data_IF_938546846578
#
_entry.id   IF_938546846578
#
_cell.length_a   1.000
_cell.length_b   1.000
_cell.length_c   1.000
_cell.angle_alpha   90.00
_cell.angle_beta   90.00
_cell.angle_gamma   90.00
#
_symmetry.space_group_name_H-M   'P 1'
#
loop_
_entity.id
_entity.type
_entity.pdbx_description
1 polymer ?
#
# COMPACT_ATOMS: atom_id res chain seq x y z
N UNK A 1 -49.09 -39.36 14.18
CA UNK A 1 -49.30 -38.28 15.15
C UNK A 1 -48.62 -37.44 15.07
N UNK A 2 -48.94 -36.15 14.78
CA UNK A 2 -48.48 -35.12 15.05
C UNK A 2 -47.04 -34.41 15.48
N UNK A 3 -46.05 -33.86 14.72
CA UNK A 3 -46.67 -32.36 15.19
C UNK A 3 -45.58 -31.25 13.92
N UNK A 4 -45.98 -30.49 13.37
CA UNK A 4 -45.92 -29.53 12.48
C UNK A 4 -45.50 -28.69 13.24
N UNK A 5 -44.67 -27.64 13.46
CA UNK A 5 -44.76 -26.53 13.73
C UNK A 5 -44.00 -25.53 13.09
N UNK A 6 -44.42 -24.86 12.21
CA UNK A 6 -43.84 -23.56 11.44
C UNK A 6 -42.94 -22.62 12.11
N UNK A 7 -41.59 -22.42 11.85
CA UNK A 7 -40.91 -21.13 12.02
C UNK A 7 -41.09 -20.30 11.13
N UNK A 8 -41.66 -18.89 10.33
CA UNK A 8 -42.58 -18.36 9.40
C UNK A 8 -41.81 -17.18 10.19
N UNK A 9 -40.65 -16.75 11.30
CA UNK A 9 -41.07 -15.66 11.65
C UNK A 9 -39.67 -15.15 11.44
N UNK A 10 -38.47 -15.18 10.88
CA UNK A 10 -37.21 -14.58 10.87
C UNK A 10 -36.74 -14.02 9.92
N UNK A 11 -37.65 -14.05 8.77
CA UNK A 11 -37.14 -13.11 7.48
C UNK A 11 -37.97 -11.94 7.35
N UNK A 12 -38.97 -11.44 7.99
CA UNK A 12 -39.79 -10.19 8.13
C UNK A 12 -38.75 -9.18 8.95
N UNK A 13 -38.03 -9.12 9.46
CA UNK A 13 -37.18 -8.06 10.31
C UNK A 13 -35.81 -7.90 9.58
N UNK A 14 -35.08 -8.63 8.56
CA UNK A 14 -34.03 -7.99 7.68
C UNK A 14 -34.68 -7.39 6.69
N UNK A 15 -35.67 -7.24 6.10
CA UNK A 15 -36.31 -7.01 5.38
C UNK A 15 -36.80 -5.10 5.23
N UNK A 16 -37.02 -4.87 6.60
CA UNK A 16 -37.35 -3.98 7.64
C UNK A 16 -35.85 -2.53 7.24
N UNK A 17 -34.90 -3.43 7.79
CA UNK A 17 -33.77 -2.67 7.86
C UNK A 17 -33.38 -1.73 6.61
N UNK A 18 -33.47 -2.30 5.48
CA UNK A 18 -33.06 -2.32 4.26
C UNK A 18 -33.82 -0.56 3.42
N UNK A 19 -35.11 -0.89 4.35
CA UNK A 19 -35.80 0.52 3.68
C UNK A 19 -35.95 1.51 4.45
N UNK A 20 -34.44 1.70 5.21
CA UNK A 20 -34.52 2.85 5.84
C UNK A 20 -33.43 4.05 5.55
N UNK A 21 -32.45 3.38 4.33
CA UNK A 21 -31.16 3.85 3.43
C UNK A 21 -31.22 4.76 2.69
N UNK A 22 -32.94 5.58 2.23
CA UNK A 22 -33.23 6.08 0.99
C UNK A 22 -32.70 7.83 1.28
N UNK A 23 -31.78 8.53 1.08
CA UNK A 23 -32.23 10.00 1.01
C UNK A 23 -33.33 10.95 0.99
N UNK A 24 -33.60 11.64 1.76
CA UNK A 24 -35.04 12.39 1.42
C UNK A 24 -34.95 13.95 0.98
N UNK A 25 -34.93 14.02 -0.26
CA UNK A 25 -34.68 15.49 -1.07
C UNK A 25 -35.94 15.39 -1.45
N UNK A 26 -36.79 16.76 -0.76
CA UNK A 26 -38.00 17.27 -0.94
C UNK A 26 -38.26 17.77 -2.34
N UNK A 27 -39.62 17.76 -2.32
CA UNK A 27 -40.83 18.26 -3.31
C UNK A 27 -41.30 17.08 -4.26
N UNK A 28 -42.19 16.18 -3.55
CA UNK A 28 -43.27 15.78 -4.51
C UNK A 28 -42.86 14.49 -4.47
N UNK A 29 -42.74 13.25 -3.15
CA UNK A 29 -43.53 12.26 -3.20
C UNK A 29 -43.27 11.11 -3.71
N UNK A 30 -42.10 10.91 -4.69
CA UNK A 30 -41.67 10.02 -5.46
C UNK A 30 -40.29 9.51 -4.97
N UNK A 31 -40.15 7.99 -4.02
CA UNK A 31 -38.62 7.63 -3.92
C UNK A 31 -38.01 7.21 -4.89
N UNK A 32 -37.19 7.82 -5.65
CA UNK A 32 -36.14 7.60 -6.42
C UNK A 32 -35.20 6.97 -5.88
N UNK A 33 -35.10 5.47 -6.57
CA UNK A 33 -33.75 4.41 -6.13
C UNK A 33 -32.57 5.07 -6.45
N UNK A 34 -31.11 4.78 -5.69
CA UNK A 34 -30.32 5.25 -6.34
C UNK A 34 -30.05 5.20 -7.88
N UNK A 35 -30.14 4.12 -8.48
CA UNK A 35 -30.13 3.66 -9.39
C UNK A 35 -30.56 4.33 -10.60
N UNK A 36 -31.97 4.67 -10.10
CA UNK A 36 -32.77 5.34 -11.13
C UNK A 36 -32.61 7.02 -11.06
N UNK A 37 -31.94 7.40 -9.89
CA UNK A 37 -31.22 8.88 -9.93
C UNK A 37 -30.18 8.69 -10.79
N UNK A 38 -28.94 7.83 -10.78
CA UNK A 38 -28.16 7.72 -11.91
C UNK A 38 -28.64 7.32 -13.37
N UNK A 39 -29.28 7.02 -13.66
CA UNK A 39 -30.16 6.74 -15.16
C UNK A 39 -30.54 7.96 -15.05
N UNK A 40 -31.21 8.81 -14.64
CA UNK A 40 -31.84 10.08 -15.22
C UNK A 40 -29.90 11.48 -15.03
N UNK A 41 -29.23 11.06 -14.13
CA UNK A 41 -28.13 12.12 -14.75
C UNK A 41 -27.51 11.02 -15.98
N UNK A 42 -27.64 10.58 -16.72
CA UNK A 42 -27.19 10.33 -17.88
C UNK A 42 -26.39 8.76 -17.70
N UNK A 43 -26.45 7.91 -16.80
CA UNK A 43 -26.16 6.66 -16.73
C UNK A 43 -24.10 7.02 -16.65
N UNK A 44 -23.60 5.75 -17.07
CA UNK A 44 -22.24 5.62 -17.53
C UNK A 44 -21.72 6.77 -18.27
N UNK A 45 -21.86 8.23 -17.48
CA UNK A 45 -20.73 9.05 -18.16
C UNK A 45 -19.12 9.45 -18.32
N UNK A 46 -19.34 10.60 -19.12
CA UNK A 46 -17.65 10.80 -19.25
C UNK A 46 -17.01 11.26 -17.32
N UNK A 47 -18.00 11.55 -16.71
CA UNK A 47 -17.19 11.64 -15.22
C UNK A 47 -16.92 10.16 -14.56
N UNK A 48 -17.49 9.52 -14.72
CA UNK A 48 -17.49 8.04 -14.27
C UNK A 48 -16.44 7.25 -15.12
N UNK A 49 -16.19 7.53 -16.25
CA UNK A 49 -15.14 6.99 -16.73
C UNK A 49 -13.37 7.76 -16.74
N UNK A 50 -13.82 8.63 -16.33
CA UNK A 50 -12.21 9.12 -16.19
C UNK A 50 -12.36 9.18 -14.74
N UNK A 51 -13.29 9.50 -13.38
CA UNK A 51 -12.82 8.42 -12.15
C UNK A 51 -12.51 7.38 -12.54
N UNK A 52 -12.66 6.36 -12.90
CA UNK A 52 -12.05 4.58 -13.24
C UNK A 52 -11.29 4.89 -13.88
N UNK A 53 -10.43 5.64 -14.89
CA UNK A 53 -9.19 5.49 -15.21
C UNK A 53 -8.22 6.04 -14.19
N UNK A 54 -8.37 7.20 -13.47
CA UNK A 54 -7.91 7.65 -12.52
C UNK A 54 -7.39 6.87 -11.53
N UNK A 55 -8.29 5.98 -11.24
CA UNK A 55 -8.40 5.29 -10.06
C UNK A 55 -7.67 3.96 -10.47
N UNK A 56 -7.61 3.65 -11.85
CA UNK A 56 -6.57 2.79 -12.72
C UNK A 56 -5.59 2.75 -12.56
N UNK A 57 -5.07 3.92 -12.59
CA UNK A 57 -3.73 5.19 -12.90
C UNK A 57 -3.11 4.61 -11.41
N UNK A 58 -4.03 5.18 -10.21
CA UNK A 58 -3.85 5.21 -9.13
C UNK A 58 -2.99 3.45 -8.47
N UNK A 59 -4.07 2.66 -9.15
CA UNK A 59 -3.40 1.62 -8.76
C UNK A 59 -2.46 0.95 -9.15
N UNK A 60 -2.18 1.17 -10.81
CA UNK A 60 -0.75 0.93 -11.16
C UNK A 60 0.51 0.71 -10.45
N UNK A 61 0.28 2.82 -10.23
CA UNK A 61 1.90 3.03 -9.32
C UNK A 61 1.13 2.41 -7.83
N UNK A 62 0.58 2.04 -7.53
CA UNK A 62 0.56 1.36 -6.41
C UNK A 62 1.68 -0.03 -6.60
N UNK A 63 0.54 -1.03 -7.44
CA UNK A 63 1.17 -2.68 -8.27
C UNK A 63 3.20 -2.07 -8.51
N UNK A 64 3.50 -1.10 -9.19
CA UNK A 64 4.95 -0.72 -9.62
C UNK A 64 5.49 -0.29 -8.22
N UNK A 65 5.04 -0.10 -7.23
CA UNK A 65 5.93 0.15 -5.98
C UNK A 65 5.39 -1.09 -5.12
N UNK A 66 5.23 -2.23 -4.85
CA UNK A 66 4.60 -3.45 -4.52
C UNK A 66 5.91 -4.18 -5.12
N UNK A 67 6.23 -4.61 -6.32
CA UNK A 67 7.60 -5.39 -7.22
C UNK A 67 8.45 -4.40 -7.01
N UNK A 68 8.95 -2.83 -6.71
CA UNK A 68 9.88 -2.38 -6.94
C UNK A 68 10.46 -2.58 -5.22
N UNK A 69 9.63 -3.14 -4.48
CA UNK A 69 10.50 -3.48 -2.59
C UNK A 69 11.36 -4.57 -3.21
N UNK A 70 11.05 -5.26 -3.83
CA UNK A 70 12.45 -6.28 -3.66
C UNK A 70 13.68 -5.81 -4.25
N UNK A 71 13.59 -4.76 -5.44
CA UNK A 71 14.95 -4.47 -5.69
C UNK A 71 15.44 -3.01 -4.63
N UNK A 72 14.54 -2.72 -3.45
CA UNK A 72 14.85 -1.72 -2.89
C UNK A 72 15.49 -2.04 -1.56
N UNK A 73 15.60 -3.33 -1.30
CA UNK A 73 15.75 -4.33 -0.15
C UNK A 73 17.13 -5.33 -0.70
N UNK A 74 18.01 -5.10 -1.90
CA UNK A 74 18.38 -5.51 -2.89
C UNK A 74 20.04 -4.99 -2.21
N UNK A 75 20.71 -6.14 -1.49
CA UNK A 75 21.88 -5.70 -1.21
C UNK A 75 23.61 -5.53 -2.21
N UNK A 76 23.68 -4.42 -2.31
CA UNK A 76 24.98 -4.87 -3.50
C UNK A 76 25.95 -6.15 -3.63
N UNK A 77 26.68 -5.63 -4.34
CA UNK A 77 27.69 -6.44 -4.57
C UNK A 77 28.59 -5.80 -4.60
N UNK A 78 30.00 -6.02 -3.34
CA UNK A 78 31.47 -6.07 -3.36
C UNK A 78 32.71 -6.61 -3.81
N UNK A 79 33.54 -5.59 -4.11
CA UNK A 79 34.55 -6.24 -3.77
C UNK A 79 35.56 -5.84 -3.02
N UNK A 80 36.73 -6.66 -2.57
CA UNK A 80 37.96 -6.37 -1.90
C UNK A 80 39.03 -7.04 -2.44
N UNK A 81 39.90 -6.14 -1.49
CA UNK A 81 41.45 -6.32 -2.00
C UNK A 81 41.80 -7.20 -0.80
N UNK A 82 41.88 -8.79 -1.00
CA UNK A 82 42.16 -9.16 -0.12
C UNK A 82 43.66 -9.93 -0.29
N UNK A 83 44.46 -9.63 -1.17
CA UNK A 83 45.80 -9.58 -1.92
C UNK A 83 46.17 -7.87 -1.91
N UNK A 84 47.17 -7.68 -1.62
CA UNK A 84 47.95 -6.83 -2.14
C UNK A 84 47.53 -6.39 -3.73
N UNK A 85 47.28 -5.54 -4.31
CA UNK A 85 47.59 -5.05 -5.66
C UNK A 85 45.93 -5.98 -6.15
N UNK A 86 45.73 -7.01 -5.63
CA UNK A 86 44.39 -7.37 -6.75
C UNK A 86 43.01 -7.40 -5.96
N UNK A 87 42.33 -6.77 -7.03
CA UNK A 87 40.54 -7.06 -6.28
C UNK A 87 39.87 -8.24 -6.58
N UNK A 88 39.32 -8.37 -5.47
CA UNK A 88 38.41 -9.24 -5.88
C UNK A 88 37.10 -9.48 -6.09
N UNK A 89 36.56 -9.83 -6.97
CA UNK A 89 34.90 -9.38 -6.75
C UNK A 89 33.80 -10.47 -6.25
N UNK A 90 33.12 -9.41 -5.45
CA UNK A 90 31.95 -10.83 -4.78
C UNK A 90 30.90 -11.29 -6.33
N UNK A 91 30.87 -13.11 -5.99
CA UNK A 91 30.15 -13.54 -6.69
C UNK A 91 28.82 -14.04 -5.87
N UNK A 92 27.70 -14.54 -6.70
CA UNK A 92 26.85 -14.95 -6.46
C UNK A 92 26.79 -16.12 -5.31
N UNK A 93 27.99 -17.00 -5.14
CA UNK A 93 28.22 -17.98 -4.56
C UNK A 93 29.36 -17.88 -3.23
N UNK A 94 29.81 -16.55 -3.08
CA UNK A 94 31.05 -15.89 -2.67
C UNK A 94 30.68 -14.25 -2.44
N UNK A 95 29.66 -13.88 -1.87
CA UNK A 95 29.24 -12.11 -1.98
C UNK A 95 30.38 -11.77 -1.28
N UNK A 96 31.14 -11.87 -0.53
CA UNK A 96 31.98 -10.95 0.41
C UNK A 96 31.63 -10.10 0.95
N UNK A 97 30.55 -10.19 1.38
CA UNK A 97 29.75 -9.36 2.80
C UNK A 97 30.48 -9.36 3.86
N UNK A 98 30.78 -11.18 4.59
CA UNK A 98 31.51 -11.06 5.82
C UNK A 98 33.25 -10.24 5.58
N UNK A 99 33.52 -9.77 4.63
CA UNK A 99 34.76 -9.53 4.30
C UNK A 99 35.00 -8.33 4.10
N UNK A 100 33.75 -7.08 3.87
CA UNK A 100 33.23 -6.27 3.55
C UNK A 100 32.96 -5.68 5.11
N UNK A 101 31.85 -6.53 6.31
CA UNK A 101 31.52 -6.06 7.19
C UNK A 101 32.44 -6.29 8.53
N UNK A 102 33.69 -7.32 8.38
CA UNK A 102 34.73 -7.58 9.24
C UNK A 102 35.72 -6.64 9.09
N UNK A 103 35.66 -5.73 8.81
CA UNK A 103 36.40 -4.46 8.48
C UNK A 103 37.95 -3.78 9.58
N UNK A 104 38.02 -5.55 10.74
CA UNK A 104 39.08 -4.85 11.80
C UNK A 104 40.40 -5.50 10.96
N UNK A 105 40.24 -6.42 9.98
CA UNK A 105 41.78 -6.83 9.36
C UNK A 105 42.16 -5.80 7.76
N UNK A 106 43.23 -5.61 7.44
CA UNK A 106 43.74 -4.52 6.70
C UNK A 106 43.03 -4.64 5.35
N UNK A 107 41.97 -5.14 5.03
CA UNK A 107 41.09 -5.48 3.77
C UNK A 107 40.43 -4.35 3.58
N UNK A 108 40.85 -3.81 2.58
CA UNK A 108 39.97 -2.55 1.83
C UNK A 108 39.26 -3.08 0.68
N UNK A 109 37.91 -2.82 1.78
CA UNK A 109 36.64 -2.97 0.51
C UNK A 109 35.63 -1.83 0.08
N UNK A 110 35.11 -2.24 -0.95
CA UNK A 110 34.48 -0.83 -1.34
C UNK A 110 33.22 -1.60 -2.36
N UNK A 111 31.76 -1.28 -2.45
CA UNK A 111 30.87 -1.80 -3.35
C UNK A 111 31.27 -1.67 -4.51
N UNK A 112 30.92 -2.43 -4.81
CA UNK A 112 31.26 -2.98 -6.50
C UNK A 112 30.35 -1.85 -7.56
N UNK A 113 30.17 -0.84 -7.89
CA UNK A 113 28.95 -0.18 -8.90
C UNK A 113 28.86 -0.51 -10.15
N UNK A 114 30.14 -1.36 -10.49
CA UNK A 114 30.38 -1.53 -12.12
C UNK A 114 29.53 -2.82 -12.40
N UNK A 115 28.60 -3.73 -11.31
CA UNK A 115 27.79 -4.91 -11.28
C UNK A 115 26.51 -4.18 -11.19
N UNK A 116 25.94 -4.77 -12.03
CA UNK A 116 24.36 -4.61 -12.66
C UNK A 116 23.31 -4.70 -11.58
N UNK A 117 23.77 -5.28 -10.31
CA UNK A 117 23.42 -5.89 -9.26
C UNK A 117 23.26 -4.50 -8.18
N UNK A 118 24.51 -3.40 -8.28
CA UNK A 118 24.55 -2.61 -7.44
C UNK A 118 23.81 -2.05 -7.20
N UNK A 119 22.55 -1.20 -7.03
CA UNK A 119 21.89 0.00 -6.69
C UNK A 119 22.05 0.80 -5.59
N UNK A 120 21.62 2.18 -6.02
CA UNK A 120 21.63 3.23 -5.25
C UNK A 120 20.03 2.82 -4.47
N UNK A 121 20.11 2.26 -3.72
CA UNK A 121 18.36 1.61 -3.11
C UNK A 121 18.79 1.58 -1.35
N UNK A 122 17.80 1.47 -0.45
CA UNK A 122 17.60 1.62 0.80
C UNK A 122 18.78 0.85 1.41
N UNK A 123 19.78 -0.14 1.31
CA UNK A 123 20.41 -1.27 1.69
C UNK A 123 22.09 0.02 1.75
N UNK A 124 21.96 0.44 0.48
CA UNK A 124 23.30 1.78 0.61
C UNK A 124 22.88 3.01 0.47
N UNK A 125 21.27 3.79 1.02
CA UNK A 125 21.57 5.25 1.55
C UNK A 125 20.98 5.13 2.92
N UNK A 126 20.61 4.08 3.52
CA UNK A 126 21.05 4.14 4.92
C UNK A 126 21.77 2.73 5.69
N UNK A 127 22.55 2.51 4.65
CA UNK A 127 23.92 1.64 5.59
C UNK A 127 23.38 0.66 6.01
N UNK A 128 22.64 -0.26 5.29
CA UNK A 128 22.18 -1.44 6.15
C UNK A 128 23.03 -2.62 5.67
N UNK A 129 23.42 -2.88 5.02
CA UNK A 129 24.67 -3.73 4.41
C UNK A 129 25.77 -4.62 5.27
N UNK A 130 26.14 -3.83 6.62
CA UNK A 130 26.44 -4.43 8.27
C UNK A 130 25.55 -4.70 8.65
N UNK A 131 24.30 -4.70 8.56
CA UNK A 131 22.68 -5.01 9.79
C UNK A 131 22.74 -6.02 9.69
N UNK A 132 22.07 -7.36 10.78
CA UNK A 132 21.82 -8.25 10.69
C UNK A 132 20.28 -8.58 10.05
N UNK A 133 20.15 -9.22 9.74
CA UNK A 133 19.28 -9.45 8.38
C UNK A 133 17.92 -9.69 8.63
N UNK A 134 17.26 -9.34 9.93
CA UNK A 134 16.36 -9.15 10.56
C UNK A 134 16.16 -8.04 10.83
N UNK A 135 16.84 -7.33 10.87
CA UNK A 135 16.65 -5.66 10.48
C UNK A 135 16.20 -4.96 9.02
N UNK A 136 17.08 -5.98 8.28
CA UNK A 136 16.19 -5.90 6.80
C UNK A 136 15.23 -6.14 6.52
N UNK A 137 15.08 -7.42 7.13
CA UNK A 137 13.26 -7.63 7.13
C UNK A 137 12.51 -7.31 7.97
N UNK A 138 12.66 -6.23 8.72
CA UNK A 138 11.90 -5.11 9.22
C UNK A 138 11.08 -4.25 8.54
N UNK A 139 12.11 -4.06 7.07
CA UNK A 139 11.92 -3.01 6.11
C UNK A 139 10.09 -3.68 5.70
N UNK A 140 9.94 -4.92 5.13
CA UNK A 140 9.08 -5.71 4.62
C UNK A 140 8.34 -5.60 5.55
N UNK A 141 8.36 -6.21 6.20
CA UNK A 141 7.78 -6.00 7.55
C UNK A 141 7.10 -5.05 8.23
N UNK A 142 7.56 -3.81 8.10
CA UNK A 142 6.46 -2.27 8.66
C UNK A 142 6.05 -2.17 8.14
N UNK A 143 6.30 -1.95 6.26
CA UNK A 143 5.21 -2.02 5.55
C UNK A 143 3.92 -2.99 5.26
N UNK A 144 4.19 -4.09 5.53
CA UNK A 144 2.63 -4.92 5.63
C UNK A 144 2.45 -5.02 6.65
N UNK A 145 2.53 -4.75 8.08
CA UNK A 145 2.12 -3.85 9.19
C UNK A 145 1.27 -2.93 8.89
N UNK A 146 1.45 -1.77 8.35
CA UNK A 146 0.85 -0.59 7.58
C UNK A 146 -0.56 -1.09 7.02
N UNK A 147 -0.43 -1.67 6.41
CA UNK A 147 -1.18 -2.38 5.18
C UNK A 147 -2.51 -3.18 6.40
N UNK A 148 -1.93 -4.15 7.25
CA UNK A 148 -2.93 -4.99 8.14
C UNK A 148 -3.75 -3.93 9.14
N UNK A 149 -2.79 -2.58 9.52
CA UNK A 149 -3.46 -1.49 10.71
C UNK A 149 -4.29 -0.88 9.75
N UNK A 150 -4.21 -0.29 8.82
CA UNK A 150 -5.00 0.72 7.36
C UNK A 150 -6.35 -0.29 7.14
N UNK A 151 -5.91 -1.44 6.68
CA UNK A 151 -7.33 -2.59 7.16
C UNK A 151 -8.19 -2.66 8.26
N UNK A 152 -8.22 -2.41 9.24
CA UNK A 152 -8.37 -2.41 10.40
C UNK A 152 -9.20 -0.89 10.71
N UNK A 153 -8.47 -0.15 10.68
CA UNK A 153 -8.83 1.09 11.34
C UNK A 153 -9.64 2.04 9.84
N UNK A 154 -9.38 1.86 8.69
CA UNK A 154 -9.05 3.09 8.01
C UNK A 154 -9.97 2.77 7.09
N UNK A 155 -10.45 1.39 7.08
CA UNK A 155 -11.76 1.04 6.11
C UNK A 155 -12.83 0.72 6.82
N UNK A 156 -13.19 1.16 7.96
CA UNK A 156 -14.18 1.49 9.41
C UNK A 156 -14.47 2.84 8.82
N UNK A 157 -13.53 3.53 9.28
CA UNK A 157 -13.17 5.52 9.58
C UNK A 157 -13.95 5.81 8.04
N UNK A 158 -13.71 5.22 6.89
CA UNK A 158 -14.36 5.30 5.60
C UNK A 158 -15.75 4.82 4.95
N UNK A 159 -16.38 3.91 6.29
CA UNK A 159 -17.57 3.95 6.53
C UNK A 159 -18.89 4.73 7.07
N UNK A 160 -18.37 5.15 8.36
CA UNK A 160 -18.23 6.08 9.63
C UNK A 160 -18.44 7.66 8.89
N UNK A 161 -17.06 8.22 8.15
CA UNK A 161 -17.21 9.76 7.73
C UNK A 161 -17.61 9.75 6.63
N UNK A 162 -17.67 8.36 5.50
CA UNK A 162 -17.49 8.68 3.98
C UNK A 162 -16.38 8.24 3.75
N UNK A 163 -16.36 7.99 2.77
CA UNK A 163 -15.31 7.48 1.02
C UNK A 163 -14.83 8.77 0.98
N UNK A 164 -15.54 9.37 0.48
CA UNK A 164 -14.46 10.87 -0.27
C UNK A 164 -13.48 11.13 0.20
N UNK A 165 -14.21 11.95 2.09
CA UNK A 165 -13.28 12.35 2.46
C UNK A 165 -12.08 11.56 3.15
N UNK A 166 -12.24 10.28 3.52
CA UNK A 166 -11.17 9.57 3.64
C UNK A 166 -10.20 9.14 2.63
N UNK A 167 -10.27 9.02 1.49
CA UNK A 167 -10.07 8.56 0.63
C UNK A 167 -8.70 9.73 -0.05
N UNK A 168 -9.24 11.20 -0.42
CA UNK A 168 -8.65 12.38 0.22
C UNK A 168 -7.58 12.46 1.28
N UNK A 169 -7.80 12.33 2.36
CA UNK A 169 -7.16 11.83 3.26
C UNK A 169 -5.68 10.78 2.86
N UNK A 170 -6.08 9.75 2.62
CA UNK A 170 -5.26 8.69 2.21
C UNK A 170 -4.40 9.18 1.13
N UNK A 171 -5.03 9.77 -0.32
CA UNK A 171 -3.93 10.16 -1.03
C UNK A 171 -3.21 11.60 -0.35
N UNK A 172 -3.29 12.60 0.53
CA UNK A 172 -2.42 13.51 0.80
C UNK A 172 -1.53 12.83 1.75
N UNK A 173 -2.09 11.67 2.65
CA UNK A 173 -0.70 10.69 3.22
C UNK A 173 0.29 10.67 2.65
N UNK A 174 0.02 9.51 1.70
CA UNK A 174 0.46 8.94 0.76
C UNK A 174 1.88 9.98 0.21
N UNK A 175 1.13 11.14 -0.45
CA UNK A 175 1.93 11.89 -1.02
C UNK A 175 3.01 12.34 0.37
N UNK A 176 2.64 12.93 1.47
CA UNK A 176 3.71 13.47 2.19
C UNK A 176 3.88 12.02 2.94
N UNK A 177 3.67 10.98 3.19
CA UNK A 177 4.89 10.32 3.39
C UNK A 177 5.90 9.44 2.62
N UNK A 178 5.60 9.88 1.47
CA UNK A 178 6.70 9.55 0.04
C UNK A 178 7.46 10.59 -0.08
N UNK A 179 7.25 11.96 -0.09
CA UNK A 179 7.82 12.60 0.10
C UNK A 179 9.33 12.62 1.38
N UNK A 180 8.59 12.40 2.28
CA UNK A 180 9.34 12.22 3.99
C UNK A 180 10.46 10.95 3.30
N UNK A 181 10.18 9.85 2.77
CA UNK A 181 11.02 8.89 2.66
C UNK A 181 12.24 9.19 1.65
N UNK A 182 11.73 10.04 0.32
CA UNK A 182 12.58 10.32 -0.54
C UNK A 182 13.77 11.53 0.23
N UNK A 183 12.92 12.22 1.12
CA UNK A 183 13.97 13.26 1.52
C UNK A 183 14.50 13.30 2.80
N UNK A 184 14.20 11.59 3.27
CA UNK A 184 15.46 11.18 4.54
C UNK A 184 16.83 11.14 4.38
N UNK A 185 17.25 11.88 5.29
CA UNK A 185 18.83 11.78 5.23
C UNK A 185 19.12 11.32 6.43
N UNK A 186 18.43 11.27 7.55
CA UNK A 186 18.69 11.00 8.63
C UNK A 186 18.81 9.29 8.60
N UNK A 187 19.92 8.45 9.18
CA UNK A 187 20.81 7.07 9.12
C UNK A 187 19.88 6.82 10.50
N UNK A 188 18.49 6.81 11.02
CA UNK A 188 17.45 6.26 11.41
C UNK A 188 16.93 5.26 10.92
N UNK A 189 17.23 3.69 11.34
CA UNK A 189 16.39 2.98 11.28
C UNK A 189 14.48 2.82 11.26
N UNK A 190 14.88 3.19 12.56
CA UNK A 190 13.68 3.34 14.02
C UNK A 190 12.64 4.82 12.68
N UNK A 191 13.11 6.28 12.67
CA UNK A 191 12.01 6.63 11.99
C UNK A 191 11.63 6.16 10.44
N UNK A 192 12.49 5.24 10.16
CA UNK A 192 12.06 4.18 8.61
C UNK A 192 11.28 3.87 8.77
N UNK A 193 11.18 2.70 9.63
CA UNK A 193 10.06 1.71 10.16
C UNK A 193 8.83 2.89 10.32
N UNK A 194 8.83 3.29 11.20
CA UNK A 194 7.56 3.85 11.18
C UNK A 194 6.91 4.73 10.28
N UNK A 195 7.97 5.40 9.12
CA UNK A 195 7.13 5.89 7.80
C UNK A 195 6.75 4.73 7.15
N UNK A 196 7.35 3.95 7.15
CA UNK A 196 6.83 2.86 6.12
C UNK A 196 5.60 2.21 6.47
N UNK A 197 5.55 2.20 8.19
CA UNK A 197 4.35 2.05 8.52
C UNK A 197 2.96 2.94 8.00
N UNK A 198 3.17 3.71 8.24
CA UNK A 198 2.26 5.21 7.81
C UNK A 198 2.26 5.04 6.15
N UNK A 199 3.14 4.80 5.50
CA UNK A 199 3.34 5.02 4.03
C UNK A 199 2.08 3.29 3.94
N UNK A 200 2.28 2.22 4.38
CA UNK A 200 1.37 1.14 4.29
C UNK A 200 0.01 1.92 4.60
N UNK A 201 -0.58 2.41 6.10
CA UNK A 201 -1.66 2.59 6.05
C UNK A 201 -2.32 3.56 4.89
N UNK A 202 -1.65 4.59 4.51
CA UNK A 202 -2.30 5.35 3.28
C UNK A 202 -2.12 4.29 2.19
N UNK A 203 -1.90 3.71 1.69
CA UNK A 203 -1.66 2.89 0.48
C UNK A 203 -3.03 1.81 0.62
N UNK A 204 -3.06 1.24 1.66
CA UNK A 204 -4.96 0.82 2.08
C UNK A 204 -6.22 1.51 1.72
N UNK A 205 -5.84 3.28 2.49
CA UNK A 205 -7.00 4.37 2.18
C UNK A 205 -7.44 4.27 0.33
N UNK A 206 -5.98 4.19 0.11
CA UNK A 206 -6.03 5.11 -1.35
C UNK A 206 -6.38 3.63 -2.33
N UNK A 207 -6.00 2.39 -1.82
CA UNK A 207 -6.44 1.36 -2.97
C UNK A 207 -7.63 0.49 -2.09
N UNK A 208 -8.58 0.55 -1.27
CA UNK A 208 -9.57 -0.35 -0.53
C UNK A 208 -10.82 0.71 -0.56
N UNK A 209 -10.25 1.87 0.62
CA UNK A 209 -11.72 3.12 0.07
C UNK A 209 -11.81 3.62 -1.30
N UNK A 210 -10.72 3.81 -2.03
CA UNK A 210 -11.03 4.26 -3.54
C UNK A 210 -11.96 3.82 -4.34
N UNK A 211 -11.48 2.03 -4.27
CA UNK A 211 -12.28 1.32 -5.38
C UNK A 211 -13.53 1.08 -4.44
N UNK A 212 -13.80 1.10 -3.26
CA UNK A 212 -15.23 0.89 -2.82
C UNK A 212 -15.97 2.16 -3.27
N UNK A 213 -14.99 3.66 -2.95
CA UNK A 213 -16.06 4.86 -3.73
C UNK A 213 -16.37 4.61 -5.32
N UNK A 214 -15.33 4.03 -6.08
CA UNK A 214 -15.45 4.18 -7.24
C UNK A 214 -16.77 3.32 -7.64
N UNK A 215 -16.73 2.33 -7.18
CA UNK A 215 -18.07 1.22 -7.12
C UNK A 215 -19.11 1.95 -7.20
N UNK A 216 -19.23 2.72 -5.55
CA UNK A 216 -20.67 3.22 -5.43
C UNK A 216 -21.05 4.26 -6.58
N UNK A 217 -20.12 4.94 -7.68
CA UNK A 217 -20.13 5.53 -8.02
C UNK A 217 -20.86 5.36 -9.42
N UNK A 218 -20.71 4.06 -10.14
CA UNK A 218 -21.47 3.32 -10.83
C UNK A 218 -22.81 2.74 -10.75
N UNK A 219 -23.58 3.31 -11.35
CA UNK A 219 -24.64 2.06 -11.92
C UNK A 219 -24.67 0.80 -11.89
N UNK A 220 -25.40 -0.30 -11.76
CA UNK A 220 -25.21 -1.72 -11.33
C UNK A 220 -25.67 -2.18 -12.73
N UNK A 221 -25.94 -1.92 -13.33
CA UNK A 221 -26.71 -2.30 -15.00
C UNK A 221 -25.03 -2.35 -15.89
N UNK A 222 -23.81 -2.01 -15.44
CA UNK A 222 -23.00 -1.91 -16.30
C UNK A 222 -21.43 -3.14 -15.64
#
# INVERSE_FOLDING_TARGET
MLLNTENKDTDSTFDADLEQQTPRTGSKGERVTIDEAFTIVGGFGKFQKFSCIMNTLTNMGAAFFLNSFAFLELQPRYKCQLEPGVWTLGTAERPLEEEYCSAEQDNVCEIDWSSPHSLNNFMTQFNFYCQPKWKIGMLGFSFLLGIILGCLTISRLGDVYGRKPIYLLGLLMHLAFSVCICFLTTQSYTILYGLLVFFGMSLTARLYVGYSFNLEMQPKET
#
